data_IF_812752229738
#
_entry.id   IF_812752229738
#
_cell.length_a   1.000
_cell.length_b   1.000
_cell.length_c   1.000
_cell.angle_alpha   90.00
_cell.angle_beta   90.00
_cell.angle_gamma   90.00
#
_symmetry.space_group_name_H-M   'P 1'
#
loop_
_entity.id
_entity.type
_entity.pdbx_description
1 polymer ?
#
# COMPACT_ATOMS: atom_id res chain seq x y z
N UNK A 1 21.88 -46.14 -1.48
CA UNK A 1 21.55 -45.04 -0.95
C UNK A 1 19.90 -44.47 -1.40
N UNK A 2 18.63 -44.53 -1.09
CA UNK A 2 17.10 -44.37 -1.36
C UNK A 2 16.90 -42.90 -2.19
N UNK A 3 17.46 -42.71 -3.09
CA UNK A 3 16.80 -41.41 -3.97
C UNK A 3 15.95 -40.60 -3.30
N UNK A 4 14.96 -41.57 -3.59
CA UNK A 4 13.50 -41.48 -3.52
C UNK A 4 13.23 -40.60 -1.83
N UNK A 5 13.79 -41.28 -0.96
CA UNK A 5 13.79 -40.30 0.99
C UNK A 5 14.54 -39.74 0.67
N UNK A 6 16.12 -39.24 -0.06
CA UNK A 6 16.59 -37.95 0.15
C UNK A 6 15.74 -36.78 -0.26
N UNK A 7 14.96 -37.22 -1.86
CA UNK A 7 13.91 -36.14 -2.44
C UNK A 7 12.94 -35.67 -1.22
N UNK A 8 12.24 -36.65 -0.61
CA UNK A 8 11.42 -36.49 0.32
C UNK A 8 11.62 -35.39 1.62
N UNK A 9 12.88 -36.02 2.09
CA UNK A 9 13.35 -35.15 3.07
C UNK A 9 13.17 -34.15 2.50
N UNK A 10 14.08 -33.45 1.62
CA UNK A 10 14.16 -32.43 0.96
C UNK A 10 13.08 -31.30 0.67
N UNK A 11 11.75 -32.33 -0.10
CA UNK A 11 10.81 -31.88 -0.19
C UNK A 11 9.84 -31.08 1.02
N UNK A 12 9.78 -32.14 2.07
CA UNK A 12 8.84 -31.50 3.60
C UNK A 12 9.94 -30.28 4.20
N UNK A 13 11.05 -30.52 3.76
CA UNK A 13 11.27 -29.58 4.73
C UNK A 13 11.87 -27.95 3.93
N UNK A 14 11.32 -28.26 2.40
CA UNK A 14 11.46 -27.14 1.49
C UNK A 14 9.38 -26.57 1.78
N UNK A 15 9.01 -27.63 1.90
CA UNK A 15 7.31 -27.18 2.36
C UNK A 15 7.26 -26.17 3.72
N UNK A 16 7.96 -27.03 4.28
CA UNK A 16 8.10 -26.65 5.84
C UNK A 16 8.39 -24.90 6.05
N UNK A 17 9.68 -24.84 5.71
CA UNK A 17 10.05 -23.52 5.40
C UNK A 17 9.23 -22.43 4.39
N UNK A 18 8.65 -22.50 3.78
CA UNK A 18 8.22 -21.82 3.10
C UNK A 18 6.80 -21.61 3.83
N UNK A 19 5.74 -22.81 4.60
CA UNK A 19 5.06 -22.42 5.34
C UNK A 19 5.25 -20.94 6.96
N UNK A 20 6.65 -21.80 7.22
CA UNK A 20 6.94 -20.61 8.31
C UNK A 20 7.31 -19.25 7.81
N UNK A 21 8.01 -19.17 6.56
CA UNK A 21 7.95 -17.78 6.34
C UNK A 21 6.50 -17.09 5.99
N UNK A 22 5.36 -17.85 5.03
CA UNK A 22 4.30 -17.16 4.79
C UNK A 22 3.59 -16.90 6.24
N UNK A 23 3.72 -17.90 7.12
CA UNK A 23 2.86 -17.30 8.77
C UNK A 23 3.90 -16.19 9.24
N UNK A 24 5.39 -16.10 8.89
CA UNK A 24 5.91 -14.97 9.69
C UNK A 24 5.43 -13.80 8.85
N UNK A 25 5.22 -13.49 7.38
CA UNK A 25 4.99 -12.13 7.06
C UNK A 25 3.46 -12.40 7.15
N UNK A 26 2.63 -13.02 7.62
CA UNK A 26 1.75 -12.70 7.62
C UNK A 26 1.23 -12.21 9.10
N UNK A 27 2.02 -12.94 10.02
CA UNK A 27 1.61 -12.56 11.77
C UNK A 27 2.55 -10.99 11.68
N UNK A 28 3.66 -10.54 11.01
CA UNK A 28 4.41 -9.09 10.51
C UNK A 28 3.45 -8.05 9.92
N UNK A 29 2.24 -8.75 9.14
CA UNK A 29 1.34 -7.89 8.25
C UNK A 29 0.38 -8.10 9.33
N UNK A 30 -0.21 -8.53 10.49
CA UNK A 30 -1.24 -8.10 11.36
C UNK A 30 -2.50 -8.88 10.81
N UNK A 31 -2.28 -9.91 10.26
CA UNK A 31 -3.38 -11.32 9.81
C UNK A 31 -3.28 -12.07 11.02
N UNK A 32 -3.76 -11.60 11.96
CA UNK A 32 -4.63 -11.87 13.18
C UNK A 32 -5.03 -13.40 13.26
N UNK A 33 -5.96 -13.77 12.62
CA UNK A 33 -7.00 -14.94 12.32
C UNK A 33 -6.53 -15.98 11.10
N UNK A 34 -5.65 -15.51 10.55
CA UNK A 34 -4.85 -16.45 9.55
C UNK A 34 -4.18 -17.25 9.81
N UNK A 35 -2.99 -16.27 10.35
CA UNK A 35 -1.88 -16.94 11.19
C UNK A 35 -1.62 -18.35 11.98
N UNK A 36 -2.71 -17.70 13.00
CA UNK A 36 -2.34 -19.44 13.72
C UNK A 36 -2.90 -20.76 13.19
N UNK A 37 -3.72 -20.39 12.15
CA UNK A 37 -4.64 -21.92 11.86
C UNK A 37 -3.27 -22.00 10.41
N UNK A 38 -2.24 -21.66 10.15
CA UNK A 38 -1.18 -21.26 9.16
C UNK A 38 -0.25 -22.27 10.40
N UNK A 39 -0.02 -21.62 11.42
CA UNK A 39 1.31 -22.38 12.55
C UNK A 39 0.87 -23.70 13.05
N UNK A 40 -0.54 -24.36 12.62
CA UNK A 40 -0.69 -25.13 13.29
C UNK A 40 -0.67 -26.25 12.13
N UNK A 41 -0.80 -26.12 11.37
CA UNK A 41 -0.07 -26.97 9.31
C UNK A 41 0.92 -26.85 9.55
N UNK A 42 1.79 -25.74 9.54
CA UNK A 42 3.44 -25.27 10.07
C UNK A 42 4.10 -26.39 10.60
N UNK A 43 3.42 -26.66 12.20
CA UNK A 43 4.06 -27.86 13.11
C UNK A 43 3.97 -28.97 13.09
N UNK A 44 2.48 -28.95 12.42
CA UNK A 44 2.43 -30.84 11.67
C UNK A 44 3.24 -31.20 9.96
N UNK A 45 3.91 -30.09 9.58
CA UNK A 45 4.80 -30.49 8.54
C UNK A 45 5.85 -30.76 9.30
N UNK A 46 6.49 -29.49 10.33
CA UNK A 46 7.29 -29.87 10.65
C UNK A 46 8.54 -31.22 11.64
N UNK A 47 7.25 -31.92 12.59
CA UNK A 47 7.68 -32.70 13.23
C UNK A 47 7.31 -33.67 12.66
N UNK A 48 7.05 -33.67 11.23
CA UNK A 48 6.89 -35.13 10.09
C UNK A 48 8.08 -35.08 9.82
N UNK A 49 8.94 -33.76 9.21
CA UNK A 49 10.07 -33.63 8.83
C UNK A 49 10.87 -33.81 9.55
N UNK A 50 11.42 -33.62 10.63
CA UNK A 50 11.82 -33.79 11.86
C UNK A 50 12.11 -35.61 11.95
N UNK A 51 11.25 -36.18 12.26
CA UNK A 51 11.10 -37.48 12.31
C UNK A 51 11.75 -38.10 11.48
N UNK A 52 11.48 -38.07 10.05
CA UNK A 52 12.53 -38.66 8.94
C UNK A 52 13.94 -38.51 9.24
N UNK A 53 14.08 -37.14 9.64
CA UNK A 53 16.20 -36.57 9.50
C UNK A 53 16.13 -37.30 10.82
N UNK A 54 15.66 -37.55 11.88
CA UNK A 54 16.38 -38.26 13.27
C UNK A 54 16.27 -39.64 13.06
N UNK A 55 15.40 -40.16 12.05
CA UNK A 55 15.65 -41.82 11.88
C UNK A 55 16.97 -41.76 11.04
N UNK A 56 17.75 -40.90 10.27
CA UNK A 56 18.89 -41.39 9.48
C UNK A 56 19.79 -40.58 9.79
N UNK A 57 19.92 -39.85 11.14
CA UNK A 57 21.06 -38.96 12.01
C UNK A 57 22.47 -40.04 11.68
N UNK A 58 22.23 -41.41 11.69
CA UNK A 58 23.95 -41.74 11.48
C UNK A 58 24.86 -41.62 10.10
N UNK A 59 23.69 -40.92 8.78
CA UNK A 59 24.51 -41.00 7.58
C UNK A 59 24.57 -39.47 7.49
N UNK A 60 25.68 -38.25 7.19
CA UNK A 60 25.80 -37.40 7.10
C UNK A 60 25.03 -36.81 6.25
N UNK A 61 25.11 -37.11 5.08
CA UNK A 61 24.18 -37.04 3.34
C UNK A 61 22.85 -36.15 3.58
N UNK A 62 22.07 -37.07 4.48
CA UNK A 62 20.50 -36.54 4.68
C UNK A 62 20.89 -35.50 5.42
N UNK A 63 21.69 -35.01 6.31
CA UNK A 63 21.57 -33.51 6.63
C UNK A 63 21.87 -32.68 5.78
N UNK A 64 22.95 -33.21 5.09
CA UNK A 64 22.95 -32.18 4.16
C UNK A 64 22.19 -31.71 3.12
N UNK A 65 21.04 -32.69 2.76
CA UNK A 65 19.73 -32.51 2.34
C UNK A 65 18.88 -31.88 2.69
N UNK A 66 19.26 -32.07 3.99
CA UNK A 66 18.22 -31.30 4.98
C UNK A 66 18.30 -29.82 4.76
N UNK A 67 19.53 -29.70 4.88
CA UNK A 67 20.34 -28.26 5.13
C UNK A 67 20.21 -27.39 3.89
N UNK A 68 20.13 -28.20 2.65
CA UNK A 68 20.01 -27.73 1.28
C UNK A 68 18.75 -27.38 0.85
N UNK A 69 17.45 -28.22 1.64
CA UNK A 69 16.35 -28.08 1.15
C UNK A 69 15.77 -26.66 2.25
N UNK A 70 16.28 -26.44 3.50
CA UNK A 70 16.24 -25.35 4.58
C UNK A 70 16.59 -23.48 3.87
N UNK A 71 17.80 -23.91 2.79
CA UNK A 71 18.29 -22.70 1.81
C UNK A 71 17.47 -22.27 0.48
N UNK A 72 17.27 -23.68 0.27
CA UNK A 72 16.18 -23.06 -1.27
C UNK A 72 14.59 -23.15 -0.64
N UNK A 73 14.65 -23.26 0.53
CA UNK A 73 12.90 -23.33 0.97
C UNK A 73 13.13 -21.22 1.17
N UNK A 74 14.02 -21.34 1.65
CA UNK A 74 14.21 -19.72 2.05
C UNK A 74 14.06 -18.52 0.92
N UNK A 75 14.68 -19.31 0.15
CA UNK A 75 14.74 -18.20 -1.23
C UNK A 75 13.67 -18.51 -2.20
N UNK A 76 12.48 -19.80 -2.23
CA UNK A 76 11.48 -19.45 -2.75
C UNK A 76 10.75 -19.21 -1.63
N UNK A 77 10.69 -18.47 -0.57
CA UNK A 77 10.07 -18.28 0.59
C UNK A 77 9.97 -16.67 0.27
N UNK A 78 11.09 -16.31 0.08
CA UNK A 78 10.88 -14.76 -0.14
C UNK A 78 10.51 -14.51 -1.50
N UNK A 79 10.54 -15.42 -2.75
CA UNK A 79 9.53 -15.32 -3.90
C UNK A 79 8.56 -15.36 -4.09
N UNK A 80 7.82 -16.05 -3.13
CA UNK A 80 6.38 -16.13 -2.66
C UNK A 80 6.14 -14.67 -1.87
N UNK A 81 6.63 -14.39 -1.48
CA UNK A 81 6.70 -13.12 -0.05
C UNK A 81 6.35 -11.86 -1.16
N UNK A 82 7.39 -11.97 -1.77
CA UNK A 82 7.69 -10.52 -3.10
C UNK A 82 6.39 -10.96 -3.96
N UNK A 83 5.64 -11.89 -4.83
CA UNK A 83 4.55 -11.86 -5.20
C UNK A 83 3.37 -11.72 -4.46
N UNK A 84 2.99 -11.74 -3.22
CA UNK A 84 1.90 -11.63 -2.41
C UNK A 84 1.61 -10.44 -2.31
N UNK A 85 2.81 -9.87 -2.33
CA UNK A 85 2.02 -8.27 -2.29
C UNK A 85 1.14 -7.60 -1.34
N UNK A 86 1.29 -8.00 -0.52
CA UNK A 86 0.30 -8.19 0.56
C UNK A 86 0.45 -6.57 1.38
N UNK A 87 -0.97 -5.54 1.68
CA UNK A 87 -0.99 -4.35 2.44
C UNK A 87 -0.34 -3.20 1.61
N UNK A 88 0.06 -2.46 2.16
CA UNK A 88 -0.05 -1.10 1.51
C UNK A 88 1.23 -0.14 2.27
N UNK A 89 1.97 0.44 1.11
CA UNK A 89 3.39 1.19 0.92
C UNK A 89 2.63 2.65 1.07
N UNK A 90 3.53 3.45 2.10
CA UNK A 90 3.35 4.69 2.12
C UNK A 90 5.08 5.20 1.42
N UNK A 91 4.60 5.91 0.32
CA UNK A 91 5.51 6.41 -0.75
C UNK A 91 6.04 8.02 -0.68
N UNK A 92 6.65 8.32 0.03
CA UNK A 92 7.34 10.14 0.13
C UNK A 92 7.89 10.33 -0.91
N UNK A 93 7.53 11.30 -1.82
CA UNK A 93 8.67 11.40 -2.88
C UNK A 93 9.39 12.68 -2.51
N UNK A 94 10.31 13.52 -2.61
CA UNK A 94 11.16 14.71 -2.51
C UNK A 94 11.26 15.01 -4.08
N UNK A 95 10.73 16.48 -4.17
CA UNK A 95 10.69 17.45 -5.35
C UNK A 95 11.44 18.36 -4.90
N UNK A 96 11.93 19.36 -5.84
CA UNK A 96 12.78 20.30 -5.75
C UNK A 96 11.91 21.79 -6.51
N UNK A 97 10.77 21.33 -7.37
CA UNK A 97 9.86 22.50 -8.00
C UNK A 97 8.73 22.44 -6.76
N UNK A 98 8.26 23.78 -7.33
CA UNK A 98 7.09 24.29 -6.28
C UNK A 98 5.75 24.45 -7.62
N UNK A 99 6.24 23.48 -8.73
CA UNK A 99 5.25 24.21 -9.55
C UNK A 99 3.64 22.77 -9.18
N UNK A 100 3.79 21.99 -8.00
CA UNK A 100 2.99 21.22 -7.92
C UNK A 100 2.29 19.91 -9.35
N UNK A 101 3.05 20.13 -9.91
CA UNK A 101 3.01 19.66 -11.56
C UNK A 101 2.82 18.21 -11.39
N UNK A 102 3.71 17.23 -10.43
CA UNK A 102 3.62 16.22 -10.07
C UNK A 102 2.56 15.65 -9.54
N UNK A 103 2.15 16.20 -7.85
CA UNK A 103 1.22 16.23 -7.64
C UNK A 103 -0.13 15.92 -7.76
N UNK A 104 -0.26 16.94 -8.81
CA UNK A 104 -1.55 17.06 -10.08
C UNK A 104 -1.72 15.99 -10.69
N UNK A 105 -0.56 15.73 -11.89
CA UNK A 105 -0.77 14.90 -12.42
C UNK A 105 -0.54 13.38 -11.96
N UNK A 106 -0.55 13.02 -10.59
CA UNK A 106 -0.95 11.73 -9.73
C UNK A 106 -2.24 11.83 -9.15
N UNK A 107 -2.48 12.66 -8.65
CA UNK A 107 -3.93 12.74 -8.55
C UNK A 107 -4.87 12.67 -9.74
N UNK A 108 -4.59 13.32 -11.35
CA UNK A 108 -5.71 12.24 -12.21
C UNK A 108 -5.36 11.62 -12.30
N UNK A 109 -4.02 10.72 -12.33
CA UNK A 109 -4.00 8.80 -12.14
C UNK A 109 -4.54 8.31 -11.03
N UNK A 110 -5.52 8.88 -10.43
CA UNK A 110 -5.84 8.71 -8.71
C UNK A 110 -5.43 7.94 -7.46
N UNK A 111 -4.04 8.53 -7.63
CA UNK A 111 -3.33 8.75 -6.41
C UNK A 111 -4.10 9.61 -5.37
N UNK A 112 -3.98 9.69 -4.27
CA UNK A 112 -4.32 10.06 -3.50
C UNK A 112 -2.76 10.76 -2.81
N UNK A 113 -2.42 11.96 -3.13
CA UNK A 113 -1.51 12.82 -2.68
C UNK A 113 -1.75 14.16 -1.86
N UNK A 114 -0.66 13.71 -0.70
CA UNK A 114 -0.74 15.09 0.50
C UNK A 114 0.55 15.51 0.18
N UNK A 115 0.49 16.98 0.12
CA UNK A 115 1.87 17.95 0.28
C UNK A 115 2.17 18.49 1.42
N UNK A 116 3.59 18.51 1.59
CA UNK A 116 3.96 19.10 2.78
C UNK A 116 5.22 19.85 2.43
N UNK A 117 5.54 20.82 2.71
CA UNK A 117 6.85 22.05 2.64
C UNK A 117 7.68 21.39 3.45
N UNK A 118 8.95 21.28 3.02
CA UNK A 118 9.97 20.92 3.73
C UNK A 118 11.08 21.89 2.91
N UNK A 119 12.22 22.23 4.08
CA UNK A 119 13.59 22.91 3.57
C UNK A 119 14.80 21.67 3.50
N UNK A 120 15.69 21.87 2.64
CA UNK A 120 16.53 20.81 2.59
C UNK A 120 18.22 21.48 2.21
N UNK A 121 19.30 21.49 2.20
CA UNK A 121 20.61 22.08 2.14
C UNK A 121 20.01 23.00 0.71
N UNK A 122 19.71 22.94 -0.24
CA UNK A 122 19.81 23.40 -1.18
C UNK A 122 18.81 24.53 -1.66
N UNK A 123 17.66 24.63 -0.63
CA UNK A 123 16.36 25.36 -0.21
C UNK A 123 15.16 24.59 0.09
N UNK A 124 13.50 25.47 -0.55
CA UNK A 124 13.01 24.56 -0.55
C UNK A 124 12.82 23.59 -1.23
N UNK A 125 11.95 22.27 -0.75
CA UNK A 125 11.44 21.07 -1.27
C UNK A 125 10.07 20.58 -1.15
N UNK A 126 9.21 19.90 -2.04
CA UNK A 126 7.96 19.49 -1.54
C UNK A 126 8.08 18.01 -1.39
N UNK A 127 7.08 17.58 -0.63
CA UNK A 127 7.44 16.00 0.22
C UNK A 127 6.38 15.41 0.06
N UNK A 128 5.63 15.33 -1.39
CA UNK A 128 4.76 14.45 -1.80
C UNK A 128 4.46 12.97 -0.61
N UNK A 129 3.56 12.81 -0.17
CA UNK A 129 3.08 11.45 0.61
C UNK A 129 2.20 11.07 -0.05
N UNK A 130 1.93 9.37 -0.38
CA UNK A 130 1.16 8.66 -1.66
C UNK A 130 1.24 7.47 -0.84
N UNK A 131 0.16 7.26 -0.66
CA UNK A 131 -0.67 6.10 0.03
C UNK A 131 -0.78 4.52 -0.95
N UNK A 132 -0.24 4.06 -1.50
CA UNK A 132 -0.26 2.72 -2.50
C UNK A 132 -0.76 1.23 -2.31
N UNK A 133 -1.14 0.49 -3.01
CA UNK A 133 -1.44 -0.57 -2.50
C UNK A 133 -0.06 -1.17 -3.10
N UNK A 134 0.76 -1.79 -2.24
CA UNK A 134 2.23 -2.64 -2.34
C UNK A 134 2.48 -3.34 -3.57
N UNK A 135 0.85 -3.89 -4.53
CA UNK A 135 1.46 -4.31 -5.71
C UNK A 135 1.43 -3.28 -6.61
N UNK A 136 0.84 -2.29 -6.79
CA UNK A 136 1.01 -0.92 -7.71
C UNK A 136 2.10 0.08 -7.28
N UNK A 137 2.60 -0.30 -6.13
CA UNK A 137 3.86 0.54 -5.98
C UNK A 137 5.14 0.45 -7.23
N UNK A 138 5.18 -0.13 -7.70
CA UNK A 138 6.33 -0.31 -9.15
C UNK A 138 5.69 0.48 -10.36
N UNK A 139 4.54 0.73 -10.57
CA UNK A 139 3.68 1.33 -11.43
C UNK A 139 3.95 2.63 -10.76
N UNK A 140 3.77 2.97 -9.77
CA UNK A 140 3.86 4.28 -8.88
C UNK A 140 5.34 5.16 -9.27
N UNK A 141 6.53 4.24 -8.80
CA UNK A 141 8.03 4.64 -8.90
C UNK A 141 8.13 4.90 -10.57
N UNK A 142 7.59 4.07 -11.46
CA UNK A 142 7.62 4.59 -12.98
C UNK A 142 6.69 5.81 -13.48
N UNK A 143 5.82 6.26 -12.78
CA UNK A 143 4.99 7.31 -12.86
C UNK A 143 5.91 8.95 -12.55
N UNK A 144 6.09 8.47 -11.36
CA UNK A 144 7.65 9.54 -10.86
C UNK A 144 8.52 9.35 -11.56
N UNK A 145 9.32 8.73 -12.22
CA UNK A 145 10.55 8.64 -12.98
C UNK A 145 10.13 9.07 -14.25
N UNK A 146 8.67 8.62 -14.83
CA UNK A 146 8.31 9.44 -16.20
C UNK A 146 8.01 11.07 -16.25
N UNK A 147 8.09 11.26 -15.34
CA UNK A 147 7.27 12.73 -14.93
C UNK A 147 8.72 13.58 -14.26
N UNK A 148 9.38 13.52 -13.40
CA UNK A 148 10.28 13.95 -12.98
C UNK A 148 11.72 13.01 -12.29
N UNK A 149 12.56 12.43 -13.53
CA UNK A 149 13.46 11.88 -13.07
C UNK A 149 14.64 11.95 -11.94
N UNK A 150 14.25 13.37 -11.53
CA UNK A 150 15.06 13.91 -10.29
C UNK A 150 14.44 13.85 -9.36
N UNK A 151 13.48 13.26 -9.05
CA UNK A 151 12.25 12.92 -7.53
C UNK A 151 13.14 11.71 -6.86
N UNK A 152 13.83 12.15 -5.97
CA UNK A 152 13.83 11.08 -4.72
C UNK A 152 12.88 10.70 -3.94
N UNK A 153 12.57 9.12 -3.67
CA UNK A 153 11.67 8.64 -3.00
C UNK A 153 12.05 7.46 -2.05
N UNK A 154 11.02 7.43 -0.97
CA UNK A 154 11.58 6.70 0.12
C UNK A 154 9.67 6.00 0.49
N UNK A 155 10.30 4.69 0.40
CA UNK A 155 8.67 3.84 0.66
C UNK A 155 9.00 2.71 1.96
N UNK A 156 7.86 3.37 2.70
CA UNK A 156 7.63 2.38 3.90
C UNK A 156 6.46 1.53 4.29
N UNK A 157 6.35 0.67 5.03
CA UNK A 157 5.20 -0.59 4.94
C UNK A 157 4.23 0.30 6.19
N UNK A 158 3.14 0.15 5.32
CA UNK A 158 1.74 0.38 7.19
C UNK A 158 1.39 -0.85 7.21
N UNK A 159 1.24 -0.80 8.46
CA UNK A 159 1.04 -1.95 8.90
C UNK A 159 -0.86 -2.01 10.15
N UNK A 160 -1.00 -0.51 10.10
CA UNK A 160 -2.42 -0.27 10.74
C UNK A 160 -2.94 1.05 9.74
N UNK A 161 -3.44 0.93 9.14
CA UNK A 161 -4.25 2.66 8.37
C UNK A 161 -5.93 2.56 8.99
N UNK A 162 -6.60 3.61 9.13
CA UNK A 162 -7.57 3.79 9.62
C UNK A 162 -8.20 5.22 8.82
N UNK A 163 -9.16 5.33 8.22
CA UNK A 163 -9.69 5.77 8.03
C UNK A 163 -8.96 6.69 6.45
N UNK A 164 -8.93 7.76 5.67
CA UNK A 164 -8.57 8.55 4.99
C UNK A 164 -8.94 8.62 3.56
N UNK A 165 -8.18 9.28 2.35
CA UNK A 165 -8.91 9.26 0.98
C UNK A 165 -8.23 8.19 0.62
N UNK A 166 -9.05 6.62 0.40
CA UNK A 166 -8.97 5.44 -0.06
C UNK A 166 -9.22 5.53 -1.39
N UNK A 167 -8.36 5.64 -2.57
CA UNK A 167 -8.30 5.21 -3.75
C UNK A 167 -8.93 3.72 -3.91
N UNK A 168 -10.17 3.51 -3.41
CA UNK A 168 -11.00 2.29 -3.73
C UNK A 168 -10.90 2.17 -5.31
N UNK A 169 -10.60 2.98 -6.17
CA UNK A 169 -10.23 2.71 -7.46
C UNK A 169 -9.39 3.63 -8.37
N UNK A 170 -8.74 2.90 -8.01
CA UNK A 170 -7.38 2.55 -9.25
C UNK A 170 -7.75 2.05 -10.09
N UNK A 171 -8.85 2.48 -10.81
CA UNK A 171 -9.55 1.55 -11.81
C UNK A 171 -8.39 1.44 -13.06
N UNK A 172 -8.11 0.28 -13.81
CA UNK A 172 -6.97 0.12 -13.95
C UNK A 172 -7.14 0.03 -15.62
N UNK A 173 -8.32 0.88 -15.89
CA UNK A 173 -9.34 1.23 -17.50
C UNK A 173 -8.88 2.64 -17.17
N UNK A 174 -8.73 3.78 -16.26
CA UNK A 174 -8.31 4.87 -16.38
C UNK A 174 -6.71 5.24 -16.78
N UNK A 175 -5.94 4.43 -16.53
CA UNK A 175 -4.88 4.34 -16.55
C UNK A 175 -4.92 3.94 -17.76
N UNK A 176 -5.38 3.05 -18.61
CA UNK A 176 -5.35 2.91 -20.24
C UNK A 176 -6.18 4.06 -20.74
N UNK A 177 -6.82 4.73 -20.31
CA UNK A 177 -7.37 5.86 -21.03
C UNK A 177 -6.27 7.36 -21.27
N UNK A 178 -5.46 7.20 -19.73
CA UNK A 178 -4.46 8.83 -20.10
C UNK A 178 -3.80 8.55 -21.17
N UNK A 179 -3.48 6.96 -21.42
CA UNK A 179 -2.41 6.95 -22.75
C UNK A 179 -2.65 7.26 -23.93
N UNK A 180 -3.88 7.08 -24.34
CA UNK A 180 -4.77 7.23 -24.99
C UNK A 180 -5.40 8.96 -25.31
N UNK A 181 -5.51 9.89 -24.10
CA UNK A 181 -5.72 11.45 -24.43
C UNK A 181 -4.09 12.19 -24.41
N UNK A 182 -3.11 11.47 -23.82
CA UNK A 182 -1.86 12.23 -23.82
C UNK A 182 -1.21 12.44 -25.33
N UNK A 183 -1.65 11.55 -26.06
CA UNK A 183 -1.56 11.64 -27.58
C UNK A 183 -2.64 12.87 -28.17
N UNK A 184 -2.89 13.40 -27.62
CA UNK A 184 -4.11 14.57 -28.56
C UNK A 184 -4.36 15.71 -27.80
N UNK A 185 -3.43 16.35 -26.43
CA UNK A 185 -3.63 17.13 -25.60
C UNK A 185 -2.62 18.68 -25.54
N UNK A 186 -2.24 18.79 -26.43
CA UNK A 186 -1.11 20.00 -26.64
C UNK A 186 -1.82 21.29 -26.51
N UNK A 187 -3.40 21.35 -26.09
CA UNK A 187 -4.02 22.82 -25.99
C UNK A 187 -4.56 23.10 -24.56
N UNK A 188 -4.12 22.21 -23.33
CA UNK A 188 -5.23 22.92 -22.48
C UNK A 188 -4.27 24.47 -21.71
N UNK A 189 -4.66 25.59 -22.20
CA UNK A 189 -4.11 26.97 -21.15
C UNK A 189 -4.71 26.49 -19.67
N UNK A 190 -4.04 26.12 -19.24
CA UNK A 190 -4.18 26.86 -17.13
C UNK A 190 -4.21 28.05 -17.47
N UNK A 191 -5.60 28.64 -16.36
CA UNK A 191 -4.81 29.90 -16.27
C UNK A 191 -4.39 30.13 -14.52
N UNK A 192 -3.39 30.62 -15.00
CA UNK A 192 -2.39 31.23 -14.35
C UNK A 192 -2.75 31.84 -12.78
N UNK A 193 -3.05 31.57 -11.67
CA UNK A 193 -3.24 31.72 -10.30
C UNK A 193 -1.80 32.24 -10.35
N UNK A 194 -1.65 34.52 -10.07
CA UNK A 194 -0.69 34.50 -10.06
C UNK A 194 -0.18 34.81 -8.91
N UNK A 195 -0.31 34.60 -7.99
CA UNK A 195 -0.11 34.80 -6.34
C UNK A 195 -0.52 33.94 -4.82
N UNK A 196 0.26 33.53 -3.98
CA UNK A 196 -0.45 32.95 -3.11
C UNK A 196 -1.15 33.40 -1.98
N UNK A 197 -1.45 35.04 -2.29
CA UNK A 197 -2.50 35.38 -1.66
C UNK A 197 -3.87 35.24 -2.17
N UNK A 198 -3.87 35.29 -3.66
CA UNK A 198 -5.00 34.87 -4.22
C UNK A 198 -5.86 33.25 -4.28
N UNK A 199 -4.64 32.62 -3.95
CA UNK A 199 -5.09 31.31 -3.47
C UNK A 199 -5.80 30.97 -2.33
N UNK A 200 -5.31 31.71 -1.40
CA UNK A 200 -5.94 31.51 -0.35
C UNK A 200 -7.02 32.09 -0.02
N UNK A 201 -6.94 33.63 -0.49
CA UNK A 201 -8.40 34.01 -0.62
C UNK A 201 -9.43 33.33 -1.37
N UNK A 202 -9.39 32.95 -2.54
CA UNK A 202 -10.25 32.18 -3.47
C UNK A 202 -10.28 30.99 -2.41
N UNK A 203 -9.48 29.94 -2.50
CA UNK A 203 -9.97 28.87 -1.30
C UNK A 203 -10.16 29.24 -0.07
N UNK A 204 -10.43 30.28 0.80
CA UNK A 204 -10.63 30.73 2.31
C UNK A 204 -12.32 31.05 2.07
N UNK A 205 -12.63 31.81 0.91
CA UNK A 205 -13.83 31.98 0.46
C UNK A 205 -14.65 30.82 0.43
N UNK A 206 -14.37 29.34 -0.36
CA UNK A 206 -14.98 28.24 -0.62
C UNK A 206 -15.35 27.69 0.72
N UNK A 207 -14.19 27.59 1.31
CA UNK A 207 -14.41 27.01 2.60
C UNK A 207 -15.41 27.81 3.36
N UNK A 208 -15.29 29.13 3.84
CA UNK A 208 -16.68 29.75 4.77
C UNK A 208 -17.72 29.23 3.99
N UNK A 209 -18.16 29.43 2.31
CA UNK A 209 -19.70 28.98 1.83
C UNK A 209 -20.00 27.54 2.19
N UNK A 210 -19.20 26.93 2.06
CA UNK A 210 -19.06 25.23 2.57
C UNK A 210 -19.41 24.91 4.03
N UNK A 211 -18.97 25.94 4.86
CA UNK A 211 -19.15 25.92 6.33
C UNK A 211 -20.53 26.62 6.83
N UNK A 212 -20.72 27.78 5.86
CA UNK A 212 -21.99 27.93 6.04
C UNK A 212 -23.31 27.44 5.91
N UNK A 213 -23.34 26.57 4.36
CA UNK A 213 -24.28 25.60 4.08
C UNK A 213 -24.18 24.56 4.97
N UNK A 214 -22.61 23.99 5.23
CA UNK A 214 -23.31 22.60 6.39
C UNK A 214 -24.16 23.56 7.58
N UNK A 215 -23.85 24.15 8.10
CA UNK A 215 -24.69 25.16 9.52
C UNK A 215 -25.92 25.38 9.30
N UNK A 216 -26.19 25.74 8.23
CA UNK A 216 -27.74 26.25 7.46
C UNK A 216 -28.72 24.75 7.47
N UNK A 217 -28.20 23.57 6.57
CA UNK A 217 -28.17 22.85 6.91
C UNK A 217 -28.72 21.47 8.16
N UNK A 218 -27.66 21.95 9.21
CA UNK A 218 -27.95 21.35 10.09
C UNK A 218 -28.63 22.03 11.09
N UNK A 219 -29.10 23.14 11.46
CA UNK A 219 -30.08 24.54 11.78
C UNK A 219 -31.19 23.66 11.60
N UNK A 220 -31.66 23.60 9.81
CA UNK A 220 -32.68 23.59 9.55
C UNK A 220 -33.51 22.18 10.14
N UNK A 221 -32.34 20.83 10.30
CA UNK A 221 -32.45 19.59 10.39
C UNK A 221 -33.13 19.40 11.85
N UNK A 222 -32.60 20.56 12.97
CA UNK A 222 -32.78 20.93 14.06
C UNK A 222 -34.10 21.11 14.52
N UNK A 223 -34.46 22.25 13.71
CA UNK A 223 -35.86 23.21 13.82
C UNK A 223 -37.46 21.94 13.18
N UNK A 224 -36.86 21.30 12.23
CA UNK A 224 -37.33 20.36 11.35
C UNK A 224 -37.85 19.45 12.78
N UNK A 225 -36.86 18.82 13.31
CA UNK A 225 -36.76 17.53 14.53
C UNK A 225 -37.90 18.06 15.48
N UNK A 226 -37.65 19.25 16.11
CA UNK A 226 -38.56 20.14 17.15
C UNK A 226 -39.80 20.22 17.03
N UNK A 227 -40.04 20.11 15.56
CA UNK A 227 -41.81 20.45 14.74
C UNK A 227 -42.18 19.24 15.26
N UNK A 228 -41.49 17.85 14.83
CA UNK A 228 -42.05 16.57 14.78
C UNK A 228 -42.23 16.21 16.23
N UNK A 229 -41.54 16.78 17.37
CA UNK A 229 -42.07 16.20 18.63
C UNK A 229 -42.55 17.10 19.25
N UNK A 230 -43.35 18.45 18.76
CA UNK A 230 -44.33 18.82 19.02
C UNK A 230 -45.71 18.37 19.03
N UNK A 231 -45.55 17.91 17.66
CA UNK A 231 -46.66 17.28 17.05
C UNK A 231 -47.39 16.21 17.75
N UNK A 232 -46.14 15.47 18.42
CA UNK A 232 -46.76 13.87 18.77
C UNK A 232 -47.64 13.75 20.30
N UNK A 233 -47.57 14.96 20.73
CA UNK A 233 -48.06 14.58 22.35
C UNK A 233 -49.61 15.61 21.67
N UNK A 234 -50.28 15.31 20.92
CA UNK A 234 -51.44 16.16 20.56
C UNK A 234 -52.49 14.99 20.04
N UNK A 235 -52.13 13.54 19.85
CA UNK A 235 -53.30 12.91 19.35
C UNK A 235 -53.50 11.92 20.92
#
# INVERSE_FOLDING_TARGET
MDWSLLLQIFLINLIYIMLNTIRTLLTMRGYQKIAPIIAVVEVTVYTLGLSMVMQYLSNPIYLIVYALGFGVGIYCGMLIETKLALGYSVVEVYVQNDDHTLANALRERGYGVTIQVGYGRDGDRLILTILTPRSNEIYLHRTIDEIDPKAFYLSYDAKYIHGGFWSKRVNPRLIKRSKAKDQQTDNIVVEEVESREEYVEETGYLFEEEVKQETQVTSFEQELNQESDKNSDKE
#
